data_IF_625562547812
#
_entry.id   IF_625562547812
#
_cell.length_a   1.000
_cell.length_b   1.000
_cell.length_c   1.000
_cell.angle_alpha   90.00
_cell.angle_beta   90.00
_cell.angle_gamma   90.00
#
_symmetry.space_group_name_H-M   'P 1'
#
loop_
_entity.id
_entity.type
_entity.pdbx_description
1 polymer ?
#
# COMPACT_ATOMS: atom_id res chain seq x y z
N UNK A 1 14.40 -7.75 -13.82
CA UNK A 1 14.33 -7.46 -12.42
C UNK A 1 13.15 -6.10 -12.01
N UNK A 2 12.26 -6.32 -11.58
CA UNK A 2 12.06 -4.60 -10.83
C UNK A 2 12.30 -4.67 -9.70
N UNK A 3 12.81 -3.06 -9.90
CA UNK A 3 13.41 -2.37 -9.01
C UNK A 3 12.79 -1.25 -7.98
N UNK A 4 11.57 -2.00 -7.27
CA UNK A 4 10.83 -0.56 -6.69
C UNK A 4 11.39 -0.41 -5.38
N UNK A 5 11.25 0.68 -5.25
CA UNK A 5 11.36 1.55 -4.14
C UNK A 5 11.28 0.97 -2.73
N UNK A 6 11.50 1.00 -2.02
CA UNK A 6 11.01 0.22 -0.35
C UNK A 6 10.65 1.77 0.52
N UNK A 7 9.63 1.74 0.83
CA UNK A 7 9.52 2.39 2.23
C UNK A 7 9.86 2.55 3.17
N UNK A 8 10.34 1.33 3.69
CA UNK A 8 10.76 1.24 5.12
C UNK A 8 9.77 0.97 6.35
N UNK A 9 8.60 0.63 5.34
CA UNK A 9 7.44 0.65 6.22
C UNK A 9 7.09 -0.84 6.24
N UNK A 10 6.07 -1.27 7.35
CA UNK A 10 5.35 -2.76 7.15
C UNK A 10 3.93 -2.52 7.45
N UNK A 11 3.32 -3.42 6.87
CA UNK A 11 2.03 -3.54 7.68
C UNK A 11 1.98 -3.90 8.97
N UNK A 12 0.49 -4.80 9.28
CA UNK A 12 0.18 -5.44 10.76
C UNK A 12 0.97 -6.93 10.18
N UNK A 13 0.76 -7.45 9.39
CA UNK A 13 1.39 -9.03 8.96
C UNK A 13 2.80 -8.85 8.94
N UNK A 14 3.52 -7.82 9.10
CA UNK A 14 5.30 -7.45 8.74
C UNK A 14 5.33 -7.45 7.25
N UNK A 15 4.72 -7.34 6.18
CA UNK A 15 4.77 -7.55 5.06
C UNK A 15 5.40 -6.22 4.83
N UNK A 16 6.62 -6.12 4.01
CA UNK A 16 7.36 -4.86 3.39
C UNK A 16 6.22 -4.00 2.29
N UNK A 17 6.33 -2.98 2.90
CA UNK A 17 5.17 -2.27 1.71
C UNK A 17 6.44 -0.76 0.67
N UNK A 18 6.48 -1.13 -0.78
CA UNK A 18 7.02 -0.90 -2.02
C UNK A 18 6.36 -0.09 -2.36
N UNK A 19 6.79 0.78 -3.00
CA UNK A 19 6.08 2.09 -3.87
C UNK A 19 5.49 1.22 -5.18
N UNK A 20 4.09 1.61 -5.43
CA UNK A 20 2.93 1.19 -6.08
C UNK A 20 2.80 -0.16 -5.53
N UNK A 21 2.38 -0.49 -3.93
CA UNK A 21 1.83 -1.28 -3.57
C UNK A 21 0.20 -0.97 -3.94
N UNK A 22 -0.62 -1.53 -3.66
CA UNK A 22 -2.32 -1.20 -3.29
C UNK A 22 -2.48 -1.72 -1.66
N UNK A 23 -2.72 -0.60 -1.14
CA UNK A 23 -3.20 -0.98 0.03
C UNK A 23 -4.81 -1.04 0.91
N UNK A 24 -4.91 -1.65 1.53
CA UNK A 24 -7.01 -1.68 1.57
C UNK A 24 -7.35 -2.07 3.25
N UNK A 25 -8.01 -1.56 3.96
CA UNK A 25 -8.26 -1.77 4.84
C UNK A 25 -9.02 -2.91 4.57
N UNK A 26 -8.66 -3.73 6.17
CA UNK A 26 -8.56 -5.30 6.31
C UNK A 26 -9.79 -5.70 6.47
N UNK A 27 -10.81 -4.56 7.41
CA UNK A 27 -11.95 -4.92 7.73
C UNK A 27 -13.03 -4.05 7.40
N UNK A 28 -12.72 -3.66 6.22
CA UNK A 28 -13.75 -2.42 5.38
C UNK A 28 -14.82 -3.48 4.18
N UNK A 29 -15.69 -3.44 4.51
CA UNK A 29 -16.34 -3.97 3.38
C UNK A 29 -16.32 -3.18 1.89
N UNK A 30 -16.77 -1.66 2.06
CA UNK A 30 -16.21 -1.17 0.73
C UNK A 30 -15.11 -0.97 0.37
N UNK A 31 -14.81 -1.83 -0.14
CA UNK A 31 -12.88 -1.57 -0.85
C UNK A 31 -12.21 -0.02 -1.54
N UNK A 32 -11.65 0.34 -0.76
CA UNK A 32 -11.43 1.52 -0.59
C UNK A 32 -10.01 1.24 -0.84
N UNK A 33 -9.08 1.13 -2.21
CA UNK A 33 -7.23 1.02 -2.06
C UNK A 33 -6.99 2.20 -2.51
N UNK A 34 -5.95 2.43 -2.04
CA UNK A 34 -4.58 3.58 -1.86
C UNK A 34 -3.39 2.66 -2.58
N UNK A 35 -3.09 3.58 -3.41
CA UNK A 35 -1.72 3.39 -3.82
C UNK A 35 -0.30 4.25 -3.34
N UNK A 36 0.55 3.54 -2.86
CA UNK A 36 1.72 3.91 -3.03
C UNK A 36 2.55 4.47 -3.80
N UNK A 37 2.59 6.02 -3.47
CA UNK A 37 3.62 6.69 -4.13
C UNK A 37 4.34 7.78 -3.53
N UNK A 38 4.94 7.94 -4.34
CA UNK A 38 5.82 8.78 -3.71
C UNK A 38 6.13 10.25 -3.76
N UNK A 39 5.17 11.07 -3.29
CA UNK A 39 5.16 12.54 -3.44
C UNK A 39 5.07 12.75 -1.99
N UNK A 40 4.46 14.46 -2.14
CA UNK A 40 5.09 15.18 -0.96
C UNK A 40 4.33 14.52 0.50
N UNK A 41 5.32 14.26 1.39
CA UNK A 41 4.52 13.40 2.57
C UNK A 41 4.38 12.15 2.45
N UNK A 42 4.84 11.52 1.36
CA UNK A 42 4.07 10.24 1.08
C UNK A 42 4.20 9.88 2.58
N UNK A 43 5.21 9.40 3.38
CA UNK A 43 5.76 8.84 4.52
C UNK A 43 4.56 8.97 5.55
N UNK A 44 4.49 10.25 5.68
CA UNK A 44 3.38 10.47 6.29
C UNK A 44 1.81 10.46 6.41
N UNK A 45 1.78 10.01 4.93
CA UNK A 45 0.35 9.36 4.62
C UNK A 45 0.10 7.81 4.78
N UNK A 46 1.23 7.27 4.03
CA UNK A 46 1.71 5.88 4.26
C UNK A 46 1.44 5.48 5.59
N UNK A 47 1.85 5.69 6.77
CA UNK A 47 2.23 5.42 7.75
C UNK A 47 1.02 5.97 8.32
N UNK A 48 0.47 6.83 8.27
CA UNK A 48 -0.69 6.96 9.01
C UNK A 48 -1.61 5.73 8.51
N UNK A 49 -2.06 5.29 7.21
CA UNK A 49 -2.78 4.42 6.93
C UNK A 49 -2.70 2.98 7.07
N UNK A 50 -1.31 2.55 7.67
CA UNK A 50 -0.76 1.36 8.00
C UNK A 50 -1.56 1.02 9.53
N UNK A 51 -1.32 2.50 10.26
CA UNK A 51 -1.44 2.22 11.46
C UNK A 51 -3.44 2.04 11.97
N UNK A 52 -3.54 2.86 10.61
CA UNK A 52 -5.59 2.60 10.69
C UNK A 52 -5.70 0.63 10.26
N UNK A 53 -4.59 0.07 10.24
CA UNK A 53 -5.49 -1.07 9.81
C UNK A 53 -5.30 -1.22 8.18
N UNK A 54 -4.35 -0.58 7.21
CA UNK A 54 -4.45 -1.26 6.35
C UNK A 54 -2.98 -2.42 5.84
N UNK A 55 -3.64 -2.75 4.94
CA UNK A 55 -2.86 -4.31 4.24
C UNK A 55 -2.52 -4.01 3.31
N UNK A 56 -1.27 -4.51 2.75
CA UNK A 56 -0.83 -4.63 1.25
C UNK A 56 -1.71 -5.89 0.63
N UNK A 57 -2.67 -5.62 -0.49
CA UNK A 57 -3.50 -6.36 -1.02
C UNK A 57 -2.96 -6.42 -2.54
N UNK A 58 -2.01 -5.94 -2.97
CA UNK A 58 -1.11 -6.19 -4.32
C UNK A 58 -0.40 -5.41 -5.04
N UNK A 59 -0.22 -5.25 -6.03
CA UNK A 59 0.48 -3.80 -6.42
C UNK A 59 0.11 -3.58 -7.98
N UNK A 60 0.37 -2.09 -8.48
CA UNK A 60 0.02 -1.91 -9.68
C UNK A 60 0.66 -3.03 -10.89
N UNK A 61 1.82 -3.42 -10.40
CA UNK A 61 1.91 -4.09 -11.63
C UNK A 61 1.26 -5.35 -11.66
N UNK A 62 1.05 -6.16 -10.70
CA UNK A 62 0.73 -7.29 -11.39
C UNK A 62 -0.45 -7.64 -10.50
N UNK A 63 -1.42 -6.83 -10.06
CA UNK A 63 -2.83 -6.40 -9.90
C UNK A 63 -3.76 -5.38 -10.17
N UNK A 64 -3.36 -5.28 -11.46
CA UNK A 64 -4.19 -3.54 -12.14
C UNK A 64 -6.00 -3.69 -11.83
N UNK A 65 -5.93 -4.90 -11.89
CA UNK A 65 -7.65 -5.39 -12.34
C UNK A 65 -8.33 -4.66 -10.57
N UNK A 66 -7.58 -4.45 -9.68
CA UNK A 66 -7.92 -4.19 -7.95
C UNK A 66 -8.59 -2.65 -8.36
N UNK A 67 -7.93 -1.53 -9.27
CA UNK A 67 -8.05 -0.58 -9.35
C UNK A 67 -9.69 -0.27 -10.61
N UNK A 68 -10.30 -1.16 -10.94
CA UNK A 68 -11.48 -1.22 -11.78
C UNK A 68 -12.06 -1.01 -11.11
#
# INVERSE_FOLDING_TARGET
MESRKTTGLKDKYGKEVFEGDILAAESEKDSTYTIVEFCDFWRFHTERILNLGFIVVGNIYDNPELLK
#
